data_IF_734160041656
#
_entry.id   IF_734160041656
#
_cell.length_a   1.000
_cell.length_b   1.000
_cell.length_c   1.000
_cell.angle_alpha   90.00
_cell.angle_beta   90.00
_cell.angle_gamma   90.00
#
_symmetry.space_group_name_H-M   'P 1'
#
loop_
_entity.id
_entity.type
_entity.pdbx_description
1 polymer ?
#
# COMPACT_ATOMS: atom_id res chain seq x y z
N UNK A 1 -3.28 -31.26 -13.57
CA UNK A 1 -3.51 -30.77 -12.30
C UNK A 1 -2.88 -29.44 -11.62
N UNK A 2 -3.37 -28.48 -12.07
CA UNK A 2 -2.52 -27.31 -11.95
C UNK A 2 -2.24 -27.17 -10.29
N UNK A 3 -1.18 -27.01 -9.62
CA UNK A 3 -0.62 -27.09 -8.60
C UNK A 3 -1.29 -25.51 -7.59
N UNK A 4 -2.51 -25.79 -7.22
CA UNK A 4 -2.44 -24.73 -6.51
C UNK A 4 -1.87 -23.70 -5.89
N UNK A 5 -0.99 -22.93 -6.76
CA UNK A 5 0.18 -22.10 -5.36
C UNK A 5 -0.69 -21.35 -4.53
N UNK A 6 0.05 -22.18 -3.33
CA UNK A 6 -0.94 -21.59 -1.97
C UNK A 6 -0.52 -20.37 -1.63
N UNK A 7 -1.86 -20.26 -1.26
CA UNK A 7 -1.96 -18.34 -0.65
C UNK A 7 -0.85 -17.72 0.54
N UNK A 8 -0.20 -18.68 0.66
CA UNK A 8 -0.06 -18.37 2.34
C UNK A 8 1.28 -18.02 3.07
N UNK A 9 1.41 -17.68 4.26
CA UNK A 9 2.32 -17.26 5.03
C UNK A 9 3.11 -15.86 5.94
N UNK A 10 3.42 -15.60 4.90
CA UNK A 10 4.07 -14.10 5.55
C UNK A 10 3.25 -12.95 5.62
N UNK A 11 2.04 -12.48 4.74
CA UNK A 11 1.73 -11.09 4.98
C UNK A 11 0.78 -11.31 6.59
N UNK A 12 0.37 -12.36 6.82
CA UNK A 12 -0.72 -12.36 7.90
C UNK A 12 0.09 -11.57 8.77
N UNK A 13 1.05 -12.22 9.24
CA UNK A 13 1.39 -11.17 10.81
C UNK A 13 1.48 -9.73 10.72
N UNK A 14 1.78 -9.16 9.45
CA UNK A 14 2.12 -7.38 9.19
C UNK A 14 0.18 -7.28 8.81
N UNK A 15 -1.00 -7.78 8.34
CA UNK A 15 -1.88 -7.48 8.39
C UNK A 15 -2.32 -7.12 9.67
N UNK A 16 -2.01 -8.44 10.91
CA UNK A 16 -2.08 -8.00 12.00
C UNK A 16 -1.85 -6.93 12.59
N UNK A 17 -0.59 -7.15 12.32
CA UNK A 17 0.56 -5.55 13.00
C UNK A 17 -0.25 -3.76 12.00
N UNK A 18 -0.35 -4.14 11.15
CA UNK A 18 -1.16 -3.21 10.71
C UNK A 18 -2.13 -2.46 11.48
N UNK A 19 -2.91 -3.74 11.80
CA UNK A 19 -4.61 -3.88 11.99
C UNK A 19 -4.49 -2.96 13.66
N UNK A 20 -3.67 -3.47 14.11
CA UNK A 20 -3.14 -3.62 15.65
C UNK A 20 -2.83 -1.82 15.67
N UNK A 21 -1.66 -1.57 14.79
CA UNK A 21 -1.10 0.07 14.82
C UNK A 21 -2.54 1.03 14.00
N UNK A 22 -3.57 0.74 13.31
CA UNK A 22 -4.37 1.46 13.13
C UNK A 22 -5.36 1.46 14.20
N UNK A 23 -5.48 0.60 15.00
CA UNK A 23 -6.66 0.44 16.45
C UNK A 23 -5.73 1.42 17.32
N UNK A 24 -4.86 1.36 17.57
CA UNK A 24 -4.30 2.36 18.53
C UNK A 24 -4.31 3.68 18.10
N UNK A 25 -4.03 3.48 16.75
CA UNK A 25 -3.92 5.32 16.42
C UNK A 25 -5.39 5.58 16.47
N UNK A 26 -6.64 5.07 16.53
CA UNK A 26 -8.04 5.49 16.61
C UNK A 26 -7.91 5.84 18.07
N UNK A 27 -8.10 4.78 18.96
CA UNK A 27 -7.13 4.97 20.45
C UNK A 27 -6.95 6.03 21.04
N UNK A 28 -5.69 6.75 20.77
CA UNK A 28 -4.92 7.45 20.50
C UNK A 28 -5.38 9.00 20.50
N UNK A 29 -6.62 8.82 19.88
CA UNK A 29 -7.55 10.60 19.65
C UNK A 29 -8.52 10.61 20.56
N UNK A 30 -8.87 9.44 21.82
CA UNK A 30 -9.69 9.94 22.46
C UNK A 30 -8.98 9.97 23.77
N UNK A 31 -7.61 10.03 23.92
CA UNK A 31 -6.52 10.02 24.92
C UNK A 31 -5.79 11.50 24.60
N UNK A 32 -6.02 12.44 25.56
CA UNK A 32 -5.65 13.46 25.54
C UNK A 32 -4.15 13.93 25.82
N UNK A 33 -3.55 12.33 26.38
CA UNK A 33 -1.84 11.85 26.49
C UNK A 33 -1.48 12.29 25.14
N UNK A 34 -1.86 11.02 24.09
CA UNK A 34 -1.50 10.57 22.90
C UNK A 34 -2.16 11.06 21.78
N UNK A 35 -2.34 12.05 21.76
CA UNK A 35 -3.53 12.94 20.40
C UNK A 35 -2.39 12.88 19.37
N UNK A 36 -1.10 13.45 19.43
CA UNK A 36 -0.24 13.86 18.81
C UNK A 36 0.63 12.11 17.61
N UNK A 37 0.39 11.15 18.55
CA UNK A 37 0.78 10.05 18.11
C UNK A 37 -0.66 9.44 17.24
N UNK A 38 -1.13 9.57 17.01
CA UNK A 38 -2.30 9.60 16.33
C UNK A 38 -1.78 9.28 14.46
N UNK A 39 -1.33 10.26 14.29
CA UNK A 39 -0.56 10.56 12.66
C UNK A 39 0.51 9.13 12.57
N UNK A 40 1.22 9.39 13.51
CA UNK A 40 2.81 7.88 13.62
C UNK A 40 2.16 6.44 13.64
N UNK A 41 1.06 6.18 14.97
CA UNK A 41 0.97 4.94 15.08
C UNK A 41 0.16 4.63 13.22
N UNK A 42 -0.74 5.65 12.41
CA UNK A 42 -1.39 5.51 11.33
C UNK A 42 -0.12 4.95 10.14
N UNK A 43 0.82 5.55 10.54
CA UNK A 43 1.97 5.33 9.21
C UNK A 43 2.51 4.33 9.84
N UNK A 44 2.73 4.01 10.69
CA UNK A 44 3.51 2.37 11.45
C UNK A 44 2.76 1.51 10.60
N UNK A 45 1.64 1.50 10.71
CA UNK A 45 -0.03 0.38 10.27
C UNK A 45 0.53 0.22 8.84
N UNK A 46 0.26 1.97 7.98
CA UNK A 46 0.74 1.57 6.94
C UNK A 46 2.14 0.82 6.50
N UNK A 47 2.87 1.32 6.98
CA UNK A 47 4.39 0.54 6.62
C UNK A 47 4.47 -1.09 6.69
N UNK A 48 3.61 -1.45 7.73
CA UNK A 48 3.21 -2.38 8.11
C UNK A 48 2.97 -3.29 7.08
N UNK A 49 1.74 -2.83 6.41
CA UNK A 49 1.50 -3.75 5.44
C UNK A 49 2.17 -3.37 3.91
N UNK A 50 2.65 -2.20 3.73
CA UNK A 50 3.98 -2.57 2.59
C UNK A 50 4.93 -3.07 2.73
N UNK A 51 5.55 -3.24 3.89
CA UNK A 51 6.64 -4.27 3.74
C UNK A 51 6.30 -5.81 3.72
N UNK A 52 4.86 -5.85 4.19
CA UNK A 52 4.55 -7.66 4.16
C UNK A 52 4.09 -8.03 2.83
N UNK A 53 3.60 -6.92 1.84
CA UNK A 53 3.15 -6.66 0.57
C UNK A 53 4.46 -7.12 0.11
N UNK A 54 5.74 -6.07 0.10
CA UNK A 54 7.30 -6.31 -0.43
C UNK A 54 7.68 -7.72 -0.75
N UNK A 55 7.75 -8.03 0.26
CA UNK A 55 8.21 -9.64 1.11
C UNK A 55 7.48 -10.58 0.17
N UNK A 56 6.15 -10.08 -0.06
CA UNK A 56 4.93 -11.42 -1.05
C UNK A 56 5.89 -11.13 -2.22
N UNK A 57 6.26 -10.70 -3.03
CA UNK A 57 6.82 -10.54 -4.03
C UNK A 57 8.02 -11.82 -4.61
N UNK A 58 8.23 -11.99 -3.06
CA UNK A 58 9.88 -12.88 -3.12
C UNK A 58 9.28 -14.40 -2.95
N UNK A 59 8.16 -14.21 -2.45
CA UNK A 59 8.25 -15.59 -1.09
C UNK A 59 7.78 -16.88 -2.54
N UNK A 60 7.81 -18.06 -2.39
CA UNK A 60 8.35 -19.05 -1.33
C UNK A 60 9.99 -19.22 -0.87
N UNK A 61 10.83 -18.67 -1.34
CA UNK A 61 11.62 -18.89 -0.81
C UNK A 61 12.19 -18.90 0.63
N UNK A 62 11.93 -19.83 1.50
CA UNK A 62 12.50 -20.59 2.86
C UNK A 62 13.98 -19.42 3.36
N UNK A 63 14.81 -19.30 2.01
CA UNK A 63 15.87 -18.59 2.17
C UNK A 63 15.96 -17.37 3.06
N UNK A 64 14.99 -16.88 2.46
CA UNK A 64 14.35 -15.08 2.93
C UNK A 64 13.89 -15.06 4.52
N UNK A 65 13.57 -16.27 5.19
CA UNK A 65 12.80 -16.08 6.34
C UNK A 65 13.53 -15.44 7.53
N UNK A 66 14.80 -15.34 7.87
CA UNK A 66 15.65 -14.62 8.88
C UNK A 66 15.24 -13.25 8.47
N UNK A 67 15.51 -12.51 7.29
CA UNK A 67 15.00 -11.49 6.71
C UNK A 67 13.91 -11.25 7.31
N UNK A 68 12.80 -11.83 6.32
CA UNK A 68 11.73 -11.74 7.09
C UNK A 68 10.76 -11.50 8.21
N UNK A 69 11.57 -12.38 9.38
CA UNK A 69 11.42 -12.68 10.37
C UNK A 69 12.33 -10.84 11.25
N UNK A 70 13.25 -10.66 11.15
CA UNK A 70 13.84 -9.32 11.25
C UNK A 70 12.97 -7.92 10.88
N UNK A 71 12.28 -7.89 9.46
CA UNK A 71 11.60 -7.35 8.85
C UNK A 71 9.79 -6.77 10.24
N UNK A 72 10.05 -8.10 9.93
CA UNK A 72 8.48 -8.14 10.98
C UNK A 72 8.84 -7.64 12.36
N UNK A 73 10.00 -7.94 13.01
CA UNK A 73 10.13 -7.77 14.23
C UNK A 73 10.47 -6.30 14.29
N UNK A 74 11.51 -5.99 13.78
CA UNK A 74 11.70 -4.35 13.74
C UNK A 74 10.46 -3.55 13.57
N UNK A 75 9.86 -3.53 12.64
CA UNK A 75 8.82 -3.05 12.06
C UNK A 75 7.34 -3.14 13.47
N UNK A 76 7.32 -3.86 14.15
CA UNK A 76 6.71 -3.92 15.37
C UNK A 76 7.56 -3.06 16.39
N UNK A 77 8.48 -2.82 16.70
CA UNK A 77 8.56 -1.79 17.51
C UNK A 77 8.11 -0.17 17.10
N UNK A 78 7.77 0.41 17.67
CA UNK A 78 6.91 1.21 17.52
C UNK A 78 7.71 2.69 17.43
N UNK A 79 9.32 2.48 16.53
CA UNK A 79 10.30 3.54 16.89
C UNK A 79 10.61 3.60 15.61
N UNK A 80 10.91 4.73 15.72
CA UNK A 80 11.21 5.42 14.07
C UNK A 80 12.53 4.72 13.67
N UNK A 81 13.58 4.79 14.32
CA UNK A 81 15.03 3.94 14.05
C UNK A 81 14.94 2.56 13.80
N UNK A 82 13.63 1.85 14.31
CA UNK A 82 13.60 0.73 14.31
C UNK A 82 12.96 0.19 12.82
N UNK A 83 12.32 1.48 11.97
CA UNK A 83 11.52 1.04 10.81
C UNK A 83 12.36 1.93 9.86
N UNK A 84 13.38 2.39 10.13
CA UNK A 84 14.68 2.41 9.43
C UNK A 84 15.67 0.99 9.23
N UNK A 85 15.60 0.23 10.39
CA UNK A 85 16.20 -0.74 10.29
C UNK A 85 15.52 -2.16 9.77
N UNK A 86 13.92 -1.81 9.79
CA UNK A 86 13.43 -3.31 9.06
C UNK A 86 13.56 -2.29 7.78
N UNK A 87 13.23 -1.24 6.92
CA UNK A 87 13.78 -0.69 5.57
C UNK A 87 14.71 -1.19 5.07
N UNK A 88 15.73 -1.20 6.12
CA UNK A 88 17.33 -1.61 5.52
C UNK A 88 17.54 -3.39 5.41
N UNK A 89 16.85 -4.18 6.38
CA UNK A 89 16.62 -5.84 6.64
C UNK A 89 15.51 -5.73 4.39
N UNK A 90 14.78 -5.16 4.92
CA UNK A 90 13.55 -5.39 3.51
C UNK A 90 14.73 -5.15 1.76
N UNK A 91 15.91 -3.80 1.96
CA UNK A 91 16.31 -3.66 1.10
C UNK A 91 17.06 -4.71 0.82
N UNK A 92 17.88 -5.59 1.42
CA UNK A 92 19.05 -6.39 1.29
C UNK A 92 17.66 -7.79 0.91
N UNK A 93 16.75 -8.12 1.76
CA UNK A 93 15.92 -9.24 0.58
C UNK A 93 15.66 -8.89 -0.60
N UNK A 94 15.36 -7.83 -0.69
CA UNK A 94 15.06 -7.12 -2.07
C UNK A 94 15.96 -7.48 -3.61
N UNK A 95 17.30 -6.67 -2.73
CA UNK A 95 18.48 -7.38 -3.55
C UNK A 95 19.12 -8.83 -3.80
N UNK A 96 18.76 -9.61 -3.14
CA UNK A 96 19.48 -11.08 -2.81
C UNK A 96 18.37 -11.20 -3.87
N UNK A 97 16.92 -10.95 -3.45
CA UNK A 97 15.94 -11.87 -4.12
C UNK A 97 15.51 -11.70 -5.79
N UNK A 98 16.17 -10.27 -6.14
CA UNK A 98 16.49 -9.61 -7.58
C UNK A 98 17.12 -10.85 -8.23
N UNK A 99 18.62 -10.78 -7.47
CA UNK A 99 19.67 -11.28 -8.31
C UNK A 99 19.73 -12.80 -8.35
N UNK A 100 18.51 -13.52 -7.46
CA UNK A 100 17.89 -14.80 -7.73
C UNK A 100 17.48 -14.96 -8.76
N UNK A 101 16.55 -13.90 -8.72
CA UNK A 101 15.32 -13.99 -9.79
C UNK A 101 16.25 -14.07 -11.56
N UNK A 102 17.05 -12.93 -11.75
CA UNK A 102 17.96 -12.93 -12.77
C UNK A 102 18.98 -14.11 -12.85
N UNK A 103 19.41 -14.79 -12.15
CA UNK A 103 19.89 -15.74 -12.17
C UNK A 103 19.31 -16.96 -12.61
N UNK A 104 18.12 -16.94 -12.41
CA UNK A 104 17.30 -17.86 -12.71
C UNK A 104 16.86 -18.23 -14.38
N UNK A 105 17.50 -16.81 -15.19
CA UNK A 105 17.19 -16.56 -16.08
C UNK A 105 15.77 -16.22 -16.77
N UNK A 106 14.98 -15.82 -15.62
CA UNK A 106 13.88 -14.98 -15.91
C UNK A 106 13.84 -13.61 -16.16
N UNK A 107 13.30 -13.26 -17.51
CA UNK A 107 12.66 -11.99 -17.41
C UNK A 107 11.62 -10.99 -16.37
N UNK A 108 12.00 -10.80 -15.16
CA UNK A 108 11.25 -10.03 -14.79
C UNK A 108 11.10 -8.79 -15.23
N UNK A 109 9.91 -8.41 -14.97
CA UNK A 109 9.42 -7.16 -15.32
C UNK A 109 9.64 -6.29 -14.43
N UNK A 110 10.96 -5.43 -14.51
CA UNK A 110 11.44 -4.40 -14.07
C UNK A 110 10.52 -3.03 -13.52
N UNK A 111 9.76 -3.38 -12.11
CA UNK A 111 9.01 -1.88 -11.91
C UNK A 111 9.89 -1.25 -10.48
N UNK A 112 10.43 -0.11 -11.50
CA UNK A 112 11.14 0.55 -10.92
C UNK A 112 10.72 1.29 -9.53
N UNK A 113 9.26 1.71 -9.46
CA UNK A 113 8.61 2.83 -8.54
C UNK A 113 8.63 1.10 -7.17
N UNK A 114 8.11 0.22 -7.37
CA UNK A 114 8.47 -0.84 -6.85
C UNK A 114 9.94 -0.91 -5.67
N UNK A 115 10.74 -0.88 -7.15
CA UNK A 115 12.14 -1.57 -6.65
C UNK A 115 12.59 -0.48 -5.57
N UNK A 116 12.27 1.07 -6.22
CA UNK A 116 12.76 1.97 -5.13
C UNK A 116 12.28 2.49 -3.91
N UNK A 117 10.93 1.67 -3.51
CA UNK A 117 10.44 2.14 -2.62
C UNK A 117 11.07 1.83 -0.89
N UNK A 118 12.12 0.58 -0.86
CA UNK A 118 12.34 0.22 0.41
C UNK A 118 13.68 1.18 0.43
N UNK A 119 14.30 1.19 -0.19
CA UNK A 119 15.52 2.10 -0.25
C UNK A 119 15.15 3.46 0.23
N UNK A 120 14.56 4.48 -0.47
CA UNK A 120 13.70 5.51 -0.22
C UNK A 120 12.45 5.53 0.97
N UNK A 121 12.32 4.56 1.77
CA UNK A 121 11.59 4.43 3.12
C UNK A 121 12.79 4.37 3.90
N UNK A 122 14.27 4.49 3.88
CA UNK A 122 15.06 4.06 4.64
C UNK A 122 15.36 5.82 5.01
N UNK A 123 15.73 6.43 3.89
CA UNK A 123 15.73 7.87 3.82
C UNK A 123 14.59 8.44 4.81
N UNK A 124 13.54 8.26 4.03
CA UNK A 124 12.05 8.75 4.99
C UNK A 124 12.37 8.84 6.19
N UNK A 125 12.21 7.77 7.06
CA UNK A 125 11.89 7.24 8.73
C UNK A 125 13.43 8.14 9.14
N UNK A 126 14.77 8.02 8.42
CA UNK A 126 15.79 8.82 8.91
C UNK A 126 15.64 10.28 9.08
N UNK A 127 14.78 10.67 8.33
CA UNK A 127 14.42 12.37 8.08
C UNK A 127 12.53 12.58 9.38
N UNK A 128 12.25 11.83 9.82
CA UNK A 128 11.18 11.75 10.90
C UNK A 128 11.75 13.27 11.65
N UNK A 129 10.58 13.71 12.17
CA UNK A 129 9.38 13.69 12.30
C UNK A 129 8.44 14.10 10.55
N UNK A 130 9.22 14.43 9.75
CA UNK A 130 8.56 14.99 8.30
C UNK A 130 7.78 13.96 7.53
N UNK A 131 6.39 13.94 8.16
CA UNK A 131 4.96 12.86 7.36
C UNK A 131 5.53 13.03 5.84
N UNK A 132 5.38 14.07 5.08
CA UNK A 132 5.49 14.28 4.13
C UNK A 132 6.48 13.58 2.93
N UNK A 133 7.48 13.35 3.84
CA UNK A 133 8.78 12.67 3.01
C UNK A 133 8.24 10.72 3.43
N UNK A 134 7.77 10.36 4.71
CA UNK A 134 7.36 9.25 4.53
C UNK A 134 5.80 8.62 3.58
N UNK A 135 5.53 9.61 3.02
CA UNK A 135 4.57 9.17 1.89
C UNK A 135 4.83 8.44 0.40
N UNK A 136 6.14 9.34 0.47
CA UNK A 136 6.70 9.06 -0.55
C UNK A 136 7.06 7.48 -1.15
N UNK A 137 7.49 6.70 -0.28
CA UNK A 137 8.19 5.25 -0.83
C UNK A 137 6.64 4.37 -0.68
N UNK A 138 5.77 5.11 0.18
CA UNK A 138 4.16 3.98 -0.09
C UNK A 138 3.67 4.56 -1.32
N UNK A 139 3.86 6.03 -1.78
CA UNK A 139 3.32 6.23 -3.27
C UNK A 139 4.06 5.62 -4.10
N UNK A 140 5.46 5.83 -4.27
CA UNK A 140 5.90 4.42 -4.89
C UNK A 140 5.34 3.54 -5.18
N UNK A 141 5.32 2.63 -4.36
CA UNK A 141 5.30 1.24 -3.95
C UNK A 141 3.41 0.81 -4.34
N UNK A 142 2.13 1.70 -3.83
CA UNK A 142 0.75 1.52 -4.17
C UNK A 142 0.34 1.92 -5.54
N UNK A 143 1.33 2.74 -6.30
CA UNK A 143 0.98 3.36 -7.78
C UNK A 143 1.71 1.89 -8.21
N UNK A 144 3.19 1.68 -7.94
CA UNK A 144 3.74 0.82 -8.77
C UNK A 144 2.67 -0.92 -8.68
N UNK A 145 2.75 -1.19 -7.54
CA UNK A 145 2.12 -2.58 -7.38
C UNK A 145 0.82 -2.67 -8.17
N UNK A 146 0.19 -1.60 -8.33
CA UNK A 146 -1.46 -1.78 -8.96
C UNK A 146 -1.26 -1.53 -10.56
N UNK A 147 -0.71 -0.67 -11.30
CA UNK A 147 -0.18 -1.21 -12.27
C UNK A 147 -0.42 -2.68 -12.99
N UNK A 148 0.15 -4.05 -12.41
CA UNK A 148 -0.50 -4.89 -12.89
C UNK A 148 -1.54 -5.22 -12.96
N UNK A 149 -2.62 -4.81 -11.55
CA UNK A 149 -3.36 -5.06 -11.21
C UNK A 149 -5.00 -4.74 -12.10
N UNK A 150 -4.40 -3.32 -12.67
CA UNK A 150 -5.43 -2.79 -13.30
C UNK A 150 -5.01 -3.30 -14.83
N UNK A 151 -3.90 -3.52 -14.79
CA UNK A 151 -3.51 -4.09 -16.72
C UNK A 151 -4.63 -5.28 -16.42
N UNK A 152 -4.43 -6.38 -15.43
CA UNK A 152 -5.04 -7.79 -15.50
C UNK A 152 -6.58 -7.74 -15.59
N UNK A 153 -7.21 -6.41 -14.72
CA UNK A 153 -8.51 -6.37 -14.34
C UNK A 153 -9.25 -5.55 -15.61
N UNK A 154 -8.81 -4.23 -16.00
CA UNK A 154 -9.19 -3.72 -17.18
C UNK A 154 -8.78 -3.59 -18.43
N UNK A 155 -7.57 -4.12 -18.46
CA UNK A 155 -6.46 -4.22 -19.97
C UNK A 155 -6.05 -2.60 -20.05
N UNK A 156 -5.81 -2.09 -19.30
CA UNK A 156 -5.07 -1.10 -19.03
C UNK A 156 -3.42 -1.52 -19.77
N UNK A 157 -2.99 0.22 -20.13
CA UNK A 157 -1.43 -0.04 -20.55
C UNK A 157 -0.70 -0.63 -19.61
N UNK A 158 0.44 -1.11 -19.77
CA UNK A 158 1.55 -1.60 -19.08
C UNK A 158 2.58 -0.78 -18.80
N UNK A 159 2.69 0.04 -17.71
CA UNK A 159 3.88 1.09 -17.65
C UNK A 159 4.88 0.85 -16.97
N UNK A 160 6.10 0.24 -17.06
CA UNK A 160 7.33 -0.88 -16.36
C UNK A 160 8.29 -0.17 -17.11
N UNK A 161 9.62 -0.21 -15.68
CA UNK A 161 10.78 0.06 -16.45
C UNK A 161 10.92 1.41 -16.66
N UNK A 162 11.82 1.93 -17.53
CA UNK A 162 11.85 3.67 -18.23
C UNK A 162 10.70 4.72 -18.04
N UNK A 163 9.75 4.06 -18.54
CA UNK A 163 8.43 4.55 -18.76
C UNK A 163 7.62 5.06 -17.49
N UNK A 164 8.30 4.38 -16.55
CA UNK A 164 7.54 5.12 -14.57
C UNK A 164 8.50 6.14 -14.39
N UNK A 165 9.36 6.50 -15.04
CA UNK A 165 10.68 7.38 -14.63
C UNK A 165 9.69 9.39 -14.34
N UNK A 166 8.81 9.25 -15.29
CA UNK A 166 8.27 10.37 -14.99
C UNK A 166 6.97 10.63 -13.99
N UNK A 167 6.64 9.50 -13.47
CA UNK A 167 5.58 9.42 -12.59
C UNK A 167 6.49 9.55 -10.97
N UNK A 168 7.70 8.72 -11.43
CA UNK A 168 8.29 8.59 -10.05
C UNK A 168 9.42 10.09 -10.12
N UNK A 169 9.59 10.42 -10.53
CA UNK A 169 9.99 12.01 -10.43
C UNK A 169 9.74 12.77 -10.01
N UNK A 170 8.14 13.04 -10.33
CA UNK A 170 7.01 13.73 -9.81
C UNK A 170 6.62 13.37 -8.41
N UNK A 171 6.78 11.87 -7.89
CA UNK A 171 6.46 11.57 -6.77
C UNK A 171 7.52 11.71 -6.22
N UNK A 172 8.76 11.95 -6.13
CA UNK A 172 9.90 12.55 -5.18
C UNK A 172 9.82 13.80 -5.00
N UNK A 173 8.99 14.59 -6.02
CA UNK A 173 9.15 16.26 -5.89
C UNK A 173 7.92 16.98 -5.10
N UNK A 174 7.09 15.57 -4.59
CA UNK A 174 6.16 15.72 -3.52
C UNK A 174 6.16 15.86 -2.27
N UNK A 175 7.95 15.37 -1.75
CA UNK A 175 8.82 15.85 -0.94
C UNK A 175 9.04 16.78 -0.50
N UNK A 176 9.00 17.89 -1.32
CA UNK A 176 9.99 18.88 -1.64
C UNK A 176 8.76 20.24 -1.68
N UNK A 177 7.68 19.51 -2.39
CA UNK A 177 6.77 20.50 -3.12
C UNK A 177 5.12 19.42 -2.84
N UNK A 178 4.53 19.54 -1.19
CA UNK A 178 3.60 18.49 -1.09
C UNK A 178 2.34 19.06 -1.65
N UNK A 179 1.45 19.88 -2.77
CA UNK A 179 1.14 20.54 -3.42
C UNK A 179 1.02 19.59 -4.60
N UNK A 180 2.14 19.09 -5.62
CA UNK A 180 2.28 18.86 -6.62
C UNK A 180 1.42 17.13 -6.28
N UNK A 181 1.19 16.61 -5.18
CA UNK A 181 0.22 15.43 -4.78
C UNK A 181 -1.00 15.37 -5.60
N UNK A 182 -1.70 16.08 -5.53
CA UNK A 182 -2.61 16.89 -6.64
C UNK A 182 -2.44 16.24 -7.86
N UNK A 183 -1.68 16.70 -8.18
CA UNK A 183 -1.36 16.01 -9.74
C UNK A 183 -0.58 14.36 -10.02
N UNK A 184 -0.08 14.37 -8.59
CA UNK A 184 0.10 12.79 -9.11
C UNK A 184 -0.84 11.94 -9.14
N UNK A 185 -1.96 11.85 -8.86
CA UNK A 185 -2.93 10.88 -8.86
C UNK A 185 -3.65 11.09 -10.14
N UNK A 186 -4.07 12.51 -10.92
CA UNK A 186 -4.58 12.44 -11.86
C UNK A 186 -3.84 12.37 -13.15
N UNK A 187 -2.45 12.45 -13.28
CA UNK A 187 -1.14 11.78 -14.20
C UNK A 187 -1.22 10.68 -13.83
N UNK A 188 -1.27 9.88 -13.06
CA UNK A 188 -0.92 8.35 -12.39
C UNK A 188 -2.29 7.55 -13.56
N UNK A 189 -3.56 8.16 -13.01
CA UNK A 189 -4.77 7.74 -13.67
C UNK A 189 -5.29 7.95 -14.99
N UNK A 190 -4.89 9.56 -15.45
CA UNK A 190 -4.81 9.64 -17.32
C UNK A 190 -3.68 8.51 -17.89
N UNK A 191 -2.47 8.09 -17.08
CA UNK A 191 -1.52 7.49 -18.23
C UNK A 191 -1.78 5.77 -18.25
N UNK A 192 -3.04 5.31 -17.38
CA UNK A 192 -3.12 4.15 -17.18
C UNK A 192 -4.89 4.35 -18.10
N UNK A 193 -5.70 4.95 -18.17
CA UNK A 193 -6.56 5.13 -19.30
C UNK A 193 -6.17 5.34 -20.69
N UNK A 194 -6.96 4.17 -21.17
CA UNK A 194 -6.66 3.84 -22.76
C UNK A 194 -8.12 3.90 -23.53
N UNK A 195 -7.99 3.67 -24.83
CA UNK A 195 -9.30 3.69 -25.63
C UNK A 195 -10.14 2.56 -25.70
N UNK A 196 -9.37 1.26 -25.00
CA UNK A 196 -9.61 -0.22 -24.87
C UNK A 196 -10.06 -0.79 -23.30
N UNK A 197 -9.98 0.60 -22.70
CA UNK A 197 -10.15 0.10 -21.08
C UNK A 197 -11.40 -0.74 -21.05
N UNK A 198 -11.50 -1.83 -20.25
CA UNK A 198 -12.84 -3.23 -19.98
C UNK A 198 -13.23 -2.33 -18.71
N UNK A 199 -14.55 -2.21 -18.62
CA UNK A 199 -15.50 -2.06 -17.54
C UNK A 199 -14.84 -2.84 -16.37
N UNK A 200 -14.45 -2.69 -15.35
CA UNK A 200 -14.64 -3.12 -14.37
C UNK A 200 -14.83 -2.29 -12.95
N UNK A 201 -16.00 -2.60 -11.98
CA UNK A 201 -16.53 -1.66 -11.46
C UNK A 201 -15.15 -1.11 -10.25
N UNK A 202 -14.85 -2.33 -9.36
CA UNK A 202 -14.08 -1.83 -8.28
C UNK A 202 -12.70 -1.35 -9.10
N UNK A 203 -12.24 -1.95 -9.99
CA UNK A 203 -10.87 -1.12 -10.62
C UNK A 203 -11.19 0.45 -10.88
N UNK A 204 -12.12 0.60 -11.70
CA UNK A 204 -12.58 2.44 -12.34
C UNK A 204 -12.60 2.87 -10.80
N UNK A 205 -13.67 2.53 -9.64
CA UNK A 205 -13.89 3.12 -8.26
C UNK A 205 -12.64 3.58 -7.71
N UNK A 206 -11.96 2.64 -7.71
CA UNK A 206 -10.49 2.51 -7.11
C UNK A 206 -9.44 3.86 -8.13
N UNK A 207 -9.64 3.80 -9.66
CA UNK A 207 -8.46 4.61 -10.16
C UNK A 207 -9.49 5.94 -10.01
N UNK A 208 -11.05 5.91 -9.79
CA UNK A 208 -11.49 7.50 -9.60
C UNK A 208 -10.89 7.96 -8.20
N UNK A 209 -11.06 7.31 -7.18
CA UNK A 209 -10.63 7.61 -6.19
C UNK A 209 -8.97 8.80 -6.24
N UNK A 210 -8.36 7.64 -6.81
CA UNK A 210 -6.87 7.98 -6.90
C UNK A 210 -6.65 9.50 -7.51
N UNK A 211 -7.31 9.53 -8.83
CA UNK A 211 -7.20 10.48 -9.36
C UNK A 211 -8.23 11.20 -8.82
N UNK A 212 -9.34 11.74 -8.40
CA UNK A 212 -10.34 12.81 -7.96
C UNK A 212 -10.31 13.47 -6.39
N UNK A 213 -9.66 12.20 -5.77
CA UNK A 213 -9.54 12.80 -4.23
C UNK A 213 -8.25 13.79 -3.99
N UNK A 214 -7.28 13.29 -4.76
CA UNK A 214 -6.05 14.55 -4.46
C UNK A 214 -6.38 15.82 -4.66
N UNK A 215 -7.16 16.00 -5.81
CA UNK A 215 -7.93 17.45 -6.42
C UNK A 215 -8.07 18.29 -4.98
N UNK A 216 -8.88 17.78 -4.17
CA UNK A 216 -9.65 18.12 -3.00
C UNK A 216 -8.63 18.34 -1.69
N UNK A 217 -7.45 17.79 -2.22
CA UNK A 217 -6.31 17.84 -0.72
C UNK A 217 -5.50 18.93 -0.22
N UNK A 218 -6.67 20.15 -0.64
CA UNK A 218 -5.55 21.32 -0.15
C UNK A 218 -5.59 21.35 1.42
N UNK A 219 -4.13 21.54 2.25
CA UNK A 219 -3.97 21.90 3.48
C UNK A 219 -4.07 20.40 3.96
N UNK A 220 -4.45 19.28 3.22
CA UNK A 220 -5.27 17.86 3.66
C UNK A 220 -4.67 16.74 3.16
N UNK A 221 -3.28 17.16 2.60
CA UNK A 221 -2.24 16.50 1.79
C UNK A 221 -2.22 14.53 2.44
N UNK A 222 -1.79 14.37 3.72
CA UNK A 222 -1.66 13.12 4.34
C UNK A 222 -3.31 12.56 4.56
N UNK A 223 -4.44 13.08 4.68
CA UNK A 223 -5.47 12.43 4.75
C UNK A 223 -5.30 12.16 3.61
N UNK A 224 -5.69 12.94 2.50
CA UNK A 224 -5.94 12.38 0.77
C UNK A 224 -5.41 11.49 0.00
N UNK A 225 -3.73 11.32 0.90
CA UNK A 225 -3.45 10.02 0.71
C UNK A 225 -3.58 8.49 0.91
N UNK A 226 -4.20 8.90 2.79
CA UNK A 226 -4.13 7.84 3.34
C UNK A 226 -5.86 7.10 2.70
N UNK A 227 -6.54 7.93 2.89
CA UNK A 227 -8.38 7.47 1.96
C UNK A 227 -7.99 7.53 0.86
N UNK A 228 -7.83 8.05 -0.08
CA UNK A 228 -7.87 8.25 -1.39
C UNK A 228 -7.31 7.86 -2.40
N UNK A 229 -6.09 7.10 -2.11
CA UNK A 229 -4.86 6.72 -2.89
C UNK A 229 -4.51 5.44 -2.08
N UNK A 230 -4.13 5.90 -0.90
CA UNK A 230 -3.27 4.26 -0.21
C UNK A 230 -4.40 3.40 0.30
N UNK A 231 -5.03 3.75 1.14
CA UNK A 231 -6.51 2.41 1.51
C UNK A 231 -6.96 1.88 0.23
N UNK A 232 -7.46 2.88 -1.02
CA UNK A 232 -8.39 2.38 -1.99
C UNK A 232 -7.29 1.09 -2.81
N UNK A 233 -6.19 1.34 -3.16
CA UNK A 233 -4.77 0.90 -3.22
C UNK A 233 -4.70 -0.46 -3.20
N UNK A 234 -4.06 -0.51 -1.67
CA UNK A 234 -3.99 -1.71 -0.93
C UNK A 234 -5.52 -2.61 -0.73
N UNK A 235 -6.58 -2.26 -0.19
CA UNK A 235 -7.87 -2.91 -0.88
C UNK A 235 -7.94 -3.35 -2.02
N UNK A 236 -7.55 -3.01 -3.31
CA UNK A 236 -7.53 -3.60 -4.16
C UNK A 236 -6.37 -4.63 -4.47
N UNK A 237 -5.13 -3.99 -4.35
CA UNK A 237 -4.06 -5.22 -4.69
C UNK A 237 -3.82 -6.47 -3.75
N UNK A 238 -4.24 -6.31 -2.25
CA UNK A 238 -4.32 -7.20 -1.37
C UNK A 238 -5.55 -8.39 -1.57
N UNK A 239 -6.77 -7.37 -1.79
CA UNK A 239 -7.74 -8.62 -2.63
C UNK A 239 -7.51 -9.17 -3.63
N UNK A 240 -7.61 -8.36 -5.05
CA UNK A 240 -7.11 -9.18 -6.12
C UNK A 240 -6.36 -10.70 -6.00
N UNK A 241 -5.15 -10.34 -4.53
CA UNK A 241 -3.96 -11.29 -4.53
C UNK A 241 -4.60 -12.35 -3.87
N UNK A 242 -4.84 -12.56 -2.73
CA UNK A 242 -5.29 -12.91 -1.90
C UNK A 242 -6.69 -13.67 -2.02
N UNK A 243 -7.70 -12.49 -2.97
CA UNK A 243 -8.99 -13.17 -2.56
C UNK A 243 -10.12 -12.77 -3.61
N UNK A 244 -8.91 -13.18 -5.42
CA UNK A 244 -9.58 -12.48 -6.32
C UNK A 244 -11.16 -12.86 -6.81
N UNK A 245 -12.06 -13.77 -6.10
CA UNK A 245 -13.04 -14.30 -6.68
C UNK A 245 -13.96 -13.07 -5.88
N UNK A 246 -13.59 -12.53 -5.37
CA UNK A 246 -13.94 -11.40 -4.27
C UNK A 246 -13.83 -9.60 -4.77
N UNK A 247 -13.09 -10.00 -5.80
CA UNK A 247 -12.42 -8.56 -6.57
C UNK A 247 -13.28 -7.47 -6.65
N UNK A 248 -14.82 -7.96 -6.56
CA UNK A 248 -15.90 -7.21 -7.22
C UNK A 248 -16.90 -6.53 -6.00
N UNK A 249 -15.80 -6.90 -4.95
CA UNK A 249 -16.19 -5.77 -3.55
C UNK A 249 -15.45 -4.79 -3.51
N UNK A 250 -13.97 -4.67 -4.12
CA UNK A 250 -13.26 -3.51 -3.40
C UNK A 250 -13.96 -2.54 -3.97
N UNK A 251 -14.90 -1.64 -4.98
CA UNK A 251 -15.56 -0.97 -5.24
C UNK A 251 -16.44 -0.08 -3.80
N UNK A 252 -16.80 -0.90 -3.14
CA UNK A 252 -17.39 -0.58 -1.68
C UNK A 252 -16.85 0.01 -0.93
N UNK A 253 -15.16 -0.93 -0.33
CA UNK A 253 -14.45 -0.29 0.34
C UNK A 253 -13.83 1.40 -0.54
N UNK A 254 -13.32 1.22 -1.63
CA UNK A 254 -12.97 2.57 -2.50
C UNK A 254 -13.83 3.56 -2.09
N UNK A 255 -15.08 3.37 -2.34
CA UNK A 255 -16.38 4.42 -1.79
C UNK A 255 -16.14 4.68 -0.65
N UNK A 256 -16.29 4.03 0.44
CA UNK A 256 -16.23 3.99 1.81
C UNK A 256 -15.47 5.11 1.97
N UNK A 257 -14.00 4.90 1.37
CA UNK A 257 -12.93 5.43 1.69
C UNK A 257 -13.01 6.83 1.31
N UNK A 258 -13.29 7.19 0.14
CA UNK A 258 -13.52 8.02 -0.22
C UNK A 258 -14.66 9.17 0.20
N UNK A 259 -15.77 8.41 0.66
CA UNK A 259 -16.97 9.13 1.36
C UNK A 259 -15.84 9.17 2.85
N UNK A 260 -15.68 8.93 3.51
CA UNK A 260 -14.66 9.38 4.50
C UNK A 260 -13.46 10.67 4.59
N UNK A 261 -13.11 10.64 3.49
CA UNK A 261 -12.64 12.04 3.33
C UNK A 261 -13.33 13.21 2.63
N UNK A 262 -13.81 12.86 1.98
CA UNK A 262 -15.46 13.90 1.96
C UNK A 262 -15.92 14.70 3.12
N UNK A 263 -16.21 13.41 4.25
CA UNK A 263 -17.32 13.69 5.39
C UNK A 263 -16.32 14.49 6.79
N UNK A 264 -14.86 14.39 6.07
CA UNK A 264 -13.88 15.26 6.95
C UNK A 264 -14.08 16.76 6.97
N UNK A 265 -14.75 17.20 5.96
CA UNK A 265 -14.95 18.54 5.51
C UNK A 265 -15.99 19.30 6.60
N UNK A 266 -17.16 18.48 6.89
CA UNK A 266 -18.02 18.46 7.24
C UNK A 266 -17.99 18.06 9.32
N UNK A 267 -17.98 16.69 9.52
CA UNK A 267 -17.69 16.57 11.09
C UNK A 267 -15.92 15.54 10.55
N UNK A 268 -15.36 16.07 11.66
CA UNK A 268 -14.16 15.46 11.53
C UNK A 268 -13.98 13.93 12.16
N UNK A 269 -14.94 13.86 13.75
CA UNK A 269 -15.02 12.36 14.33
C UNK A 269 -15.56 11.20 13.62
N UNK A 270 -16.80 11.86 13.01
CA UNK A 270 -17.87 10.58 12.43
C UNK A 270 -16.95 10.08 10.61
N UNK A 271 -16.17 11.39 10.39
CA UNK A 271 -15.55 10.58 8.74
C UNK A 271 -14.70 9.72 8.94
N UNK A 272 -14.46 9.21 10.29
CA UNK A 272 -13.45 8.37 10.12
C UNK A 272 -14.75 6.80 10.15
N UNK A 273 -15.98 7.08 10.38
CA UNK A 273 -16.89 5.70 10.09
C UNK A 273 -17.12 5.13 9.19
N UNK A 274 -16.73 5.79 7.84
CA UNK A 274 -16.81 4.92 6.65
C UNK A 274 -15.50 4.35 6.17
N UNK A 275 -14.15 4.62 6.92
CA UNK A 275 -13.32 4.13 6.98
C UNK A 275 -12.87 3.03 7.75
N UNK A 276 -14.21 3.07 8.46
CA UNK A 276 -13.67 1.61 9.90
C UNK A 276 -14.63 1.06 9.05
N UNK A 277 -15.61 0.84 8.25
CA UNK A 277 -16.01 0.04 7.33
C UNK A 277 -15.72 -0.44 6.26
N UNK A 278 -14.85 0.18 5.87
CA UNK A 278 -14.26 0.03 4.38
C UNK A 278 -13.48 -1.10 5.03
N UNK A 279 -12.69 -1.11 5.74
CA UNK A 279 -11.55 -1.61 6.70
C UNK A 279 -12.07 -3.36 7.22
N UNK A 280 -13.19 -2.88 7.76
CA UNK A 280 -14.24 -4.47 7.76
C UNK A 280 -14.72 -5.02 6.59
N UNK A 281 -15.30 -4.69 5.83
CA UNK A 281 -15.85 -5.32 4.66
C UNK A 281 -14.15 -5.59 3.73
N UNK A 282 -13.22 -5.25 3.73
CA UNK A 282 -11.61 -5.47 3.85
C UNK A 282 -11.52 -6.63 4.12
N UNK A 283 -11.46 -6.74 5.62
CA UNK A 283 -11.07 -8.35 6.11
C UNK A 283 -12.14 -9.18 6.25
N UNK A 284 -13.31 -8.68 5.77
CA UNK A 284 -14.11 -10.15 5.42
C UNK A 284 -14.19 -10.78 4.15
N UNK A 285 -14.28 -9.82 3.87
CA UNK A 285 -13.68 -9.99 1.93
C UNK A 285 -12.17 -11.18 1.95
N UNK A 286 -11.09 -11.16 2.85
CA UNK A 286 -10.40 -11.93 2.85
C UNK A 286 -9.75 -13.08 4.06
N UNK A 287 -10.98 -12.41 4.92
CA UNK A 287 -10.82 -13.19 6.01
C UNK A 287 -10.60 -15.22 6.10
N UNK A 288 -11.57 -15.54 4.86
CA UNK A 288 -11.11 -17.09 4.74
C UNK A 288 -9.52 -17.30 4.21
N UNK A 289 -8.83 -16.25 3.92
CA UNK A 289 -7.52 -16.08 3.67
C UNK A 289 -6.58 -15.60 5.00
N UNK A 290 -6.86 -15.66 6.02
CA UNK A 290 -6.31 -15.00 7.31
C UNK A 290 -6.23 -15.93 8.49
N UNK A 291 -6.79 -17.07 8.36
CA UNK A 291 -6.50 -18.34 9.36
C UNK A 291 -5.48 -19.27 9.08
N UNK A 292 -5.19 -19.88 10.87
CA UNK A 292 -4.44 -20.94 10.34
C UNK A 292 -4.43 -21.79 9.49
N UNK A 293 -5.90 -22.38 9.32
CA UNK A 293 -6.43 -23.33 9.21
C UNK A 293 -6.48 -24.13 7.06
N UNK A 294 -5.48 -23.00 6.56
CA UNK A 294 -5.04 -23.38 5.38
C UNK A 294 -3.51 -23.70 5.24
N UNK A 295 -2.74 -24.39 6.75
CA UNK A 295 -1.84 -25.13 6.90
C UNK A 295 -1.94 -26.66 6.92
N UNK A 296 -2.98 -27.36 6.21
CA UNK A 296 -3.08 -28.04 6.34
C UNK A 296 -3.31 -29.18 4.22
N UNK A 297 -2.11 -29.33 4.47
CA UNK A 297 -1.38 -30.87 2.98
C UNK A 297 -0.86 -30.84 1.84
#
# INVERSE_FOLDING_TARGET
MYKKVEPWGVNVPFIYLSIFYWVFGVISLFTHQVYDQHPYFMMIGAYSLFFGMMQRLFFPAKKYFPLQVAVLVFTAIPIHYSQVVASFFLSIEEIVALKDVIGYGSRFPVNLMVLSSPPLSIIAWTTYPDFNVLIVPLLMYVLGINIGVFRATMGTRVIMGIKQIPIMALVLMVAFFPYLFMIVGVLYSLALINSKVKFNLSALTTLFSVGLIPLFSFHHEIHAFTLGVMSPLFFSCITFSLAREKYDRVFLMSLLSALSFLLRFLFLLPSGIPWLMALMTFLLTIGSRLGPKNVKG
#
